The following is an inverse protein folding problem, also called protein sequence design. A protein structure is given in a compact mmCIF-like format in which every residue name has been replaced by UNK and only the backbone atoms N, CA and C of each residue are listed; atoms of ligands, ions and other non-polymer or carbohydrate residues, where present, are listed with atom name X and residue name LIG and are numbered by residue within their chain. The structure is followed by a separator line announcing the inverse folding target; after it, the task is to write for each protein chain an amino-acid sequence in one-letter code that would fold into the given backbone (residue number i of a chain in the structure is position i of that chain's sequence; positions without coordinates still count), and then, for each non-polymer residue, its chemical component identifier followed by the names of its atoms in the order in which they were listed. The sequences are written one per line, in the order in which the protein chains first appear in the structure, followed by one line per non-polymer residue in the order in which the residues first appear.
data_IF_538008898926
#
_entry.id   IF_538008898926
#
_cell.length_a   1.000
_cell.length_b   1.000
_cell.length_c   1.000
_cell.angle_alpha   90.00
_cell.angle_beta   90.00
_cell.angle_gamma   90.00
#
_symmetry.space_group_name_H-M   'P 1'
#
loop_
_entity.id
_entity.type
_entity.pdbx_description
1 polymer ?
#
# COMPACT_ATOMS: atom_id res chain seq x y z
N UNK A 1 2.98 -22.61 -5.58
CA UNK A 1 1.62 -23.24 -6.33
C UNK A 1 1.44 -24.74 -6.94
N UNK A 2 0.41 -25.75 -6.11
CA UNK A 2 0.70 -27.28 -6.67
C UNK A 2 0.76 -27.39 -7.97
N UNK A 3 1.59 -27.86 -8.57
CA UNK A 3 2.06 -28.52 -10.12
C UNK A 3 1.40 -30.04 -10.18
N UNK A 4 1.02 -30.25 -11.61
CA UNK A 4 0.64 -31.90 -11.46
C UNK A 4 1.09 -32.75 -10.67
N UNK A 5 2.11 -32.87 -10.37
CA UNK A 5 2.56 -32.90 -9.54
C UNK A 5 2.61 -32.71 -7.99
N UNK A 6 1.28 -32.64 -6.92
CA UNK A 6 0.66 -31.26 -5.84
C UNK A 6 2.33 -32.25 -4.75
N UNK A 7 2.29 -31.17 -4.02
CA UNK A 7 3.30 -30.82 -3.21
C UNK A 7 2.61 -30.47 -1.27
N UNK A 8 1.61 -30.74 -1.58
CA UNK A 8 -0.18 -30.21 -0.81
C UNK A 8 -0.68 -31.33 -0.29
N UNK A 9 -0.73 -31.64 1.26
CA UNK A 9 -1.70 -32.67 1.36
C UNK A 9 -3.80 -32.51 1.03
N UNK A 10 -3.85 -33.51 0.08
CA UNK A 10 -4.86 -33.23 -0.75
C UNK A 10 -6.12 -33.92 0.09
N UNK A 11 -7.72 -33.36 0.14
CA UNK A 11 -9.03 -33.86 0.64
C UNK A 11 -9.26 -34.87 -0.13
N UNK A 12 -9.19 -36.36 0.08
CA UNK A 12 -9.98 -37.39 -0.73
C UNK A 12 -11.34 -37.78 -0.78
N UNK A 13 -12.20 -37.66 -1.54
CA UNK A 13 -13.56 -37.46 -1.73
C UNK A 13 -14.40 -38.88 -0.72
N UNK A 14 -13.65 -39.25 -0.31
CA UNK A 14 -14.60 -40.65 1.23
C UNK A 14 -13.42 -40.49 1.65
N UNK A 15 -12.54 -39.29 2.18
CA UNK A 15 -11.82 -38.85 3.47
C UNK A 15 -12.24 -39.04 4.93
N UNK A 16 -11.83 -39.67 5.85
CA UNK A 16 -12.45 -40.01 7.16
C UNK A 16 -11.76 -38.58 7.39
N UNK A 17 -12.54 -37.66 8.17
CA UNK A 17 -11.85 -36.65 9.27
C UNK A 17 -11.29 -35.35 8.09
N UNK A 18 -11.96 -35.17 6.86
CA UNK A 18 -11.60 -34.51 6.19
C UNK A 18 -11.22 -33.09 6.65
N UNK A 19 -12.27 -32.20 7.68
CA UNK A 19 -12.00 -31.34 8.22
C UNK A 19 -10.60 -30.92 8.63
N UNK A 20 -10.60 -32.12 9.48
CA UNK A 20 -8.86 -31.90 9.95
C UNK A 20 -7.76 -31.52 8.58
N UNK A 21 -8.05 -32.44 7.89
CA UNK A 21 -6.25 -32.56 7.11
C UNK A 21 -6.97 -30.74 6.41
N UNK A 22 -8.04 -30.35 6.12
CA UNK A 22 -8.57 -28.97 5.76
C UNK A 22 -7.62 -28.17 6.48
N UNK A 23 -7.97 -27.99 7.88
CA UNK A 23 -7.25 -27.35 8.98
C UNK A 23 -6.38 -27.02 8.80
N UNK A 24 -5.34 -28.46 9.15
CA UNK A 24 -4.12 -28.60 8.70
C UNK A 24 -3.04 -27.81 7.63
N UNK A 25 -4.14 -27.80 6.20
CA UNK A 25 -3.54 -27.12 5.29
C UNK A 25 -3.81 -25.22 5.17
N UNK A 26 -4.90 -25.13 6.05
CA UNK A 26 -4.90 -23.40 6.15
C UNK A 26 -4.62 -23.01 6.95
N UNK A 27 -3.98 -24.42 8.50
CA UNK A 27 -2.95 -23.42 9.47
C UNK A 27 -1.67 -23.07 8.46
N UNK A 28 -1.52 -23.91 8.18
CA UNK A 28 -0.29 -24.00 7.32
C UNK A 28 -0.09 -22.61 6.48
N UNK A 29 -1.21 -22.65 5.37
CA UNK A 29 -1.08 -21.35 4.56
C UNK A 29 -1.91 -20.10 5.51
N UNK A 30 -1.78 -19.87 6.76
CA UNK A 30 -2.35 -19.03 7.60
C UNK A 30 -1.59 -17.65 7.50
N UNK A 31 -0.38 -17.46 7.06
CA UNK A 31 0.68 -16.54 6.81
C UNK A 31 -0.08 -15.43 5.65
N UNK A 32 -1.00 -16.03 4.36
CA UNK A 32 -1.50 -15.59 3.50
C UNK A 32 -2.80 -14.75 3.55
N UNK A 33 -3.45 -15.70 4.96
CA UNK A 33 -4.70 -14.59 5.35
C UNK A 33 -4.97 -13.64 6.15
N UNK A 34 -3.49 -13.00 6.47
CA UNK A 34 -2.93 -11.94 7.07
C UNK A 34 -4.11 -10.43 6.24
N UNK A 35 -5.00 -9.69 6.97
CA UNK A 35 -5.63 -8.97 6.35
C UNK A 35 -6.95 -9.52 5.96
N UNK A 36 -6.77 -10.86 5.56
CA UNK A 36 -7.76 -11.29 5.11
C UNK A 36 -9.21 -11.23 5.30
N UNK A 37 -10.62 -10.99 4.00
CA UNK A 37 -12.14 -10.78 4.73
C UNK A 37 -12.02 -11.68 5.81
N UNK A 38 -12.64 -11.56 7.23
CA UNK A 38 -13.42 -12.56 8.15
C UNK A 38 -14.74 -12.91 7.91
N UNK A 39 -15.10 -13.29 6.70
CA UNK A 39 -16.27 -13.50 5.73
C UNK A 39 -17.45 -13.79 7.04
N UNK A 40 -17.05 -15.18 8.14
CA UNK A 40 -18.34 -15.47 8.97
C UNK A 40 -18.55 -14.65 9.89
N UNK A 41 -18.18 -12.89 9.93
CA UNK A 41 -18.64 -12.07 10.89
C UNK A 41 -18.75 -10.99 10.07
N UNK A 42 -18.77 -10.46 8.68
CA UNK A 42 -19.13 -9.58 7.78
C UNK A 42 -20.57 -9.82 7.62
N UNK A 43 -21.44 -8.71 8.35
CA UNK A 43 -22.31 -8.25 7.80
C UNK A 43 -23.33 -7.39 7.61
N UNK A 44 -24.02 -6.61 6.43
CA UNK A 44 -24.34 -5.60 6.65
C UNK A 44 -22.88 -4.68 6.22
N UNK A 45 -22.56 -3.12 6.59
CA UNK A 45 -21.79 -2.49 6.44
C UNK A 45 -20.33 -2.83 7.15
N UNK A 46 -20.93 -3.65 8.63
CA UNK A 46 -19.45 -4.73 9.27
C UNK A 46 -18.40 -5.56 8.84
N UNK A 47 -16.93 -4.87 8.32
CA UNK A 47 -15.93 -5.42 7.99
C UNK A 47 -15.17 -6.14 9.08
N UNK A 48 -14.76 -7.71 8.63
CA UNK A 48 -14.33 -8.06 9.56
C UNK A 48 -13.19 -8.41 8.92
N UNK A 49 -11.73 -8.58 9.43
CA UNK A 49 -10.52 -9.03 8.76
C UNK A 49 -9.56 -10.30 9.41
N UNK A 50 -9.22 -11.24 9.43
CA UNK A 50 -8.18 -11.60 9.76
C UNK A 50 -6.87 -11.24 10.10
N UNK A 51 -6.59 -11.76 11.39
CA UNK A 51 -4.58 -11.06 11.94
C UNK A 51 -4.07 -11.91 11.52
N UNK A 52 -2.62 -12.01 12.01
CA UNK A 52 -2.15 -12.63 11.45
C UNK A 52 -0.40 -11.98 12.14
N UNK A 53 1.15 -12.41 11.53
CA UNK A 53 2.14 -11.73 11.55
C UNK A 53 2.73 -11.17 10.61
N UNK A 54 3.15 -9.83 10.89
CA UNK A 54 3.79 -8.93 9.73
C UNK A 54 5.20 -8.54 10.66
N UNK A 55 5.91 -8.34 9.63
CA UNK A 55 7.02 -7.71 9.88
C UNK A 55 6.48 -5.72 10.47
N UNK A 56 7.33 -5.87 11.52
CA UNK A 56 7.31 -4.26 11.75
C UNK A 56 8.29 -3.34 12.21
N UNK A 57 9.11 -2.87 11.61
CA UNK A 57 10.20 -2.12 11.71
C UNK A 57 11.65 -2.92 12.40
N UNK A 58 11.63 -4.20 11.61
CA UNK A 58 12.47 -5.12 12.39
C UNK A 58 11.86 -6.45 13.52
N UNK A 59 10.76 -6.08 13.40
CA UNK A 59 10.03 -7.68 14.82
C UNK A 59 9.03 -7.93 14.01
N UNK A 60 8.85 -9.10 14.40
CA UNK A 60 7.70 -10.10 13.95
C UNK A 60 6.67 -10.03 14.88
N UNK A 61 5.68 -8.82 14.36
CA UNK A 61 4.70 -8.29 15.20
C UNK A 61 3.65 -9.16 15.48
N UNK A 62 2.60 -9.57 16.04
CA UNK A 62 1.32 -10.17 16.07
C UNK A 62 0.48 -9.14 15.49
N UNK A 63 -0.07 -9.36 14.92
CA UNK A 63 -1.71 -8.39 14.67
C UNK A 63 -3.18 -9.79 14.97
N UNK A 64 -3.75 -9.06 15.68
CA UNK A 64 -5.30 -9.42 15.93
C UNK A 64 -5.89 -9.34 14.61
N UNK A 65 -7.17 -10.53 15.29
CA UNK A 65 -8.34 -9.94 14.15
C UNK A 65 -9.11 -8.86 14.86
N UNK A 66 -10.03 -8.00 14.20
CA UNK A 66 -10.44 -6.95 14.61
C UNK A 66 -11.27 -7.55 15.67
N UNK A 67 -11.26 -6.93 16.79
CA UNK A 67 -12.26 -7.02 18.10
C UNK A 67 -13.56 -6.75 17.50
N UNK A 68 -13.82 -5.40 17.03
CA UNK A 68 -14.96 -4.36 16.64
C UNK A 68 -14.99 -4.25 14.88
N UNK A 69 -16.13 -4.12 14.39
CA UNK A 69 -16.39 -4.01 13.66
C UNK A 69 -15.12 -2.83 12.67
N UNK A 70 -14.93 -2.69 11.36
CA UNK A 70 -15.00 -1.36 10.80
C UNK A 70 -15.84 -1.18 9.65
N UNK A 71 -16.77 -0.54 10.46
CA UNK A 71 -17.67 0.03 9.86
C UNK A 71 -17.61 0.72 8.45
N UNK A 72 -18.39 0.35 7.66
CA UNK A 72 -17.88 0.93 6.22
C UNK A 72 -18.71 2.06 5.60
N UNK A 73 -18.77 2.89 4.95
CA UNK A 73 -19.50 4.31 4.70
C UNK A 73 -20.74 3.46 3.91
N UNK A 74 -22.02 3.31 3.75
CA UNK A 74 -22.68 3.18 2.67
C UNK A 74 -22.92 4.37 1.34
N UNK A 75 -23.37 3.24 0.56
CA UNK A 75 -23.58 4.16 -0.83
C UNK A 75 -22.50 4.32 -1.24
N UNK A 76 -21.04 4.04 -1.44
CA UNK A 76 -19.79 4.42 -1.70
C UNK A 76 -18.82 3.60 -1.99
N UNK A 77 -17.65 3.81 -2.81
CA UNK A 77 -16.40 3.21 -2.13
C UNK A 77 -15.43 3.33 -1.19
N UNK A 78 -15.33 2.59 -0.20
CA UNK A 78 -14.96 2.05 0.56
C UNK A 78 -13.33 1.82 0.28
N UNK A 79 -12.09 2.63 0.48
CA UNK A 79 -10.76 1.73 0.68
C UNK A 79 -10.40 1.02 1.89
N UNK A 80 -10.15 0.12 2.11
CA UNK A 80 -9.58 -0.31 2.89
C UNK A 80 -8.17 -0.66 3.34
N UNK A 81 -7.35 -0.18 4.36
CA UNK A 81 -6.05 0.04 3.77
C UNK A 81 -5.45 0.02 5.12
N UNK A 82 -3.78 -1.06 5.58
CA UNK A 82 -3.46 -0.87 6.99
C UNK A 82 -2.37 0.15 6.68
N UNK A 83 -2.13 0.85 8.41
CA UNK A 83 -0.60 1.23 8.58
C UNK A 83 0.67 0.50 8.30
N UNK A 84 1.93 1.08 8.41
CA UNK A 84 2.84 -0.57 8.37
C UNK A 84 3.13 -1.19 10.01
N UNK A 85 2.33 -0.09 10.85
CA UNK A 85 2.37 -1.05 11.91
C UNK A 85 1.15 -1.81 11.98
N UNK A 86 0.52 -2.23 11.27
CA UNK A 86 -0.98 -3.02 11.16
C UNK A 86 -2.04 -2.45 11.09
N UNK A 87 -1.92 -1.39 11.32
CA UNK A 87 -3.36 -0.78 12.07
C UNK A 87 -3.82 -0.28 11.11
N UNK A 88 -5.22 -0.73 10.34
CA UNK A 88 -6.19 -1.16 9.68
C UNK A 88 -7.62 -0.17 9.57
N UNK A 89 -7.60 0.65 8.89
CA UNK A 89 -8.33 1.96 8.81
C UNK A 89 -9.23 1.71 7.28
N UNK A 90 -10.06 2.35 7.31
CA UNK A 90 -10.91 2.64 5.39
C UNK A 90 -11.47 4.25 5.42
N UNK A 91 -11.10 4.45 4.13
CA UNK A 91 -11.64 6.18 3.71
C UNK A 91 -12.25 5.59 2.12
N UNK A 92 -13.05 6.85 1.60
CA UNK A 92 -13.63 6.71 0.47
C UNK A 92 -12.99 7.78 -1.14
N UNK A 93 -12.03 8.29 -0.52
CA UNK A 93 -11.31 8.96 -1.58
C UNK A 93 -10.34 8.04 -2.30
N UNK A 94 -9.66 6.92 -1.91
CA UNK A 94 -8.52 6.37 -2.45
C UNK A 94 -7.53 5.88 -1.73
N UNK A 95 -7.03 4.70 -1.99
CA UNK A 95 -5.61 4.58 -1.47
C UNK A 95 -4.73 5.32 -1.01
N UNK A 96 -4.72 5.54 0.55
CA UNK A 96 -3.56 6.64 1.27
C UNK A 96 -2.39 6.18 0.61
N UNK A 97 -1.22 7.05 0.17
CA UNK A 97 -0.08 7.22 0.05
C UNK A 97 0.74 6.42 1.02
N UNK A 98 1.62 5.67 1.11
CA UNK A 98 2.14 4.55 2.41
C UNK A 98 1.61 4.19 3.06
N UNK A 99 -0.01 3.63 2.70
CA UNK A 99 -0.49 2.76 3.49
C UNK A 99 -0.31 1.15 2.45
N UNK A 100 -0.57 0.21 3.04
CA UNK A 100 -0.81 -0.77 2.44
C UNK A 100 -2.32 -1.16 2.22
N UNK A 101 -2.58 -1.20 0.49
CA UNK A 101 -3.96 -1.71 0.32
C UNK A 101 -4.44 -3.16 0.87
N UNK A 102 -5.77 -3.21 1.29
CA UNK A 102 -5.88 -4.50 1.68
C UNK A 102 -7.07 -5.02 0.39
N UNK A 103 -8.45 -4.16 0.55
CA UNK A 103 -9.82 -4.28 0.08
C UNK A 103 -10.34 -2.58 -0.57
N UNK A 104 -10.98 -2.87 -1.95
CA UNK A 104 -11.96 -2.21 -2.33
C UNK A 104 -12.94 -2.83 -2.53
N UNK A 105 -14.30 -2.12 -0.97
CA UNK A 105 -15.29 -2.57 -1.27
C UNK A 105 -16.41 -1.70 -1.53
N UNK A 106 -17.57 -2.06 -2.38
CA UNK A 106 -18.87 -1.13 -3.25
C UNK A 106 -19.61 -1.53 -2.21
N UNK A 107 -20.22 -0.35 -1.36
CA UNK A 107 -21.63 -0.53 -0.56
C UNK A 107 -22.65 0.08 -1.05
N UNK A 108 -24.23 -0.77 -1.00
CA UNK A 108 -25.09 0.02 -1.21
C UNK A 108 -25.38 0.69 0.37
N UNK A 109 -26.77 1.27 0.55
CA UNK A 109 -27.35 1.43 1.52
C UNK A 109 -26.91 0.77 2.59
N UNK A 110 -26.81 -0.09 2.95
CA UNK A 110 -27.02 -1.33 3.87
C UNK A 110 -25.85 -2.63 3.86
N UNK A 111 -25.24 -2.86 2.58
CA UNK A 111 -24.43 -4.05 2.23
C UNK A 111 -23.63 -3.49 1.83
N UNK A 112 -22.53 -4.53 1.65
CA UNK A 112 -21.39 -4.67 0.88
C UNK A 112 -22.26 -5.71 -0.53
N UNK A 113 -21.52 -4.75 -1.88
CA UNK A 113 -22.27 -5.30 -2.68
C UNK A 113 -21.41 -6.37 -3.80
N UNK A 114 -20.19 -5.36 -3.34
CA UNK A 114 -18.56 -6.26 -3.80
C UNK A 114 -17.62 -6.02 -3.53
N UNK A 115 -16.41 -6.55 -3.75
CA UNK A 115 -15.30 -6.11 -3.17
C UNK A 115 -13.92 -6.84 -3.86
N UNK A 116 -13.50 -6.28 -3.82
CA UNK A 116 -12.22 -6.51 -4.65
C UNK A 116 -10.59 -6.77 -3.68
N UNK A 117 -10.09 -7.95 -3.54
CA UNK A 117 -8.95 -8.23 -2.58
C UNK A 117 -8.03 -7.53 -3.57
N UNK A 118 -7.14 -6.46 -2.60
CA UNK A 118 -5.70 -5.73 -2.89
C UNK A 118 -4.98 -6.21 -2.38
N UNK A 119 -4.69 -6.93 -1.64
CA UNK A 119 -3.51 -7.09 -0.92
C UNK A 119 -2.36 -8.39 -2.08
N UNK A 120 -1.38 -8.12 -2.47
CA UNK A 120 -0.43 -8.45 -2.81
C UNK A 120 0.91 -9.21 -2.03
N UNK A 121 1.16 -10.48 -2.65
CA UNK A 121 1.71 -11.51 -2.14
C UNK A 121 2.81 -11.20 -1.68
N UNK A 122 3.88 -10.19 -2.72
CA UNK A 122 4.92 -9.30 -2.34
C UNK A 122 4.98 -8.45 -3.69
N UNK A 123 5.54 -7.31 -3.40
CA UNK A 123 6.38 -6.75 -3.76
C UNK A 123 7.80 -6.74 -4.35
N UNK A 124 8.36 -7.59 -5.92
CA UNK A 124 9.50 -7.88 -6.16
C UNK A 124 10.31 -6.76 -6.07
N UNK A 125 11.93 -6.40 -5.53
CA UNK A 125 11.86 -5.72 -5.53
C UNK A 125 13.08 -5.29 -6.77
N UNK A 126 12.88 -6.56 -7.36
CA UNK A 126 13.90 -7.01 -8.88
C UNK A 126 12.64 -6.49 -9.91
N UNK A 127 11.52 -6.23 -9.81
CA UNK A 127 10.97 -5.03 -11.01
C UNK A 127 10.87 -3.39 -10.24
N UNK A 128 11.55 -2.70 -9.95
CA UNK A 128 11.50 -1.09 -10.09
C UNK A 128 9.87 -0.37 -10.39
N UNK A 129 9.46 -0.23 -9.81
CA UNK A 129 8.25 0.48 -10.83
C UNK A 129 8.79 1.79 -11.21
N UNK A 130 7.81 2.36 -11.94
CA UNK A 130 8.53 3.42 -12.33
C UNK A 130 6.92 4.56 -12.57
N UNK A 131 7.29 5.82 -12.44
CA UNK A 131 6.07 6.48 -12.38
C UNK A 131 7.13 8.07 -13.23
N UNK A 132 5.81 8.81 -13.78
CA UNK A 132 5.58 10.28 -14.05
C UNK A 132 4.53 10.83 -13.71
N UNK A 133 4.76 12.13 -13.00
CA UNK A 133 4.34 13.64 -12.59
C UNK A 133 4.71 14.75 -12.92
N UNK A 134 3.68 15.12 -13.52
CA UNK A 134 3.72 16.80 -14.24
C UNK A 134 3.28 17.88 -13.12
N UNK A 135 4.35 18.31 -12.89
CA UNK A 135 4.55 20.02 -12.05
C UNK A 135 4.49 20.80 -12.80
N UNK A 136 3.34 21.80 -12.55
CA UNK A 136 3.56 23.25 -13.31
C UNK A 136 3.17 23.92 -12.33
N UNK A 137 1.78 24.57 -12.35
CA UNK A 137 1.19 25.57 -11.88
C UNK A 137 0.74 25.34 -10.23
N UNK A 138 1.15 23.82 -9.55
CA UNK A 138 0.64 23.73 -8.20
C UNK A 138 1.53 22.76 -7.73
N UNK A 139 1.47 22.61 -6.81
CA UNK A 139 2.39 21.42 -5.77
C UNK A 139 1.58 20.61 -5.93
N UNK A 140 1.87 19.10 -6.05
CA UNK A 140 2.09 17.92 -6.63
C UNK A 140 1.76 16.78 -4.83
N UNK A 141 0.51 16.21 -4.86
CA UNK A 141 1.08 14.80 -3.76
C UNK A 141 0.64 13.72 -4.74
N UNK A 142 1.79 12.67 -4.34
CA UNK A 142 2.23 11.51 -5.47
C UNK A 142 0.48 10.71 -4.67
N UNK A 143 0.14 10.00 -5.74
CA UNK A 143 -1.19 9.19 -5.64
C UNK A 143 -0.38 7.87 -4.81
N UNK A 144 -1.26 7.04 -4.43
CA UNK A 144 -1.01 5.76 -3.57
C UNK A 144 -0.08 4.62 -4.12
N UNK A 145 -0.25 4.81 -6.46
CA UNK A 145 0.01 4.13 -7.22
C UNK A 145 1.70 4.41 -7.08
N UNK A 146 1.90 5.98 -7.40
CA UNK A 146 2.82 6.83 -8.19
C UNK A 146 4.11 6.32 -6.38
N UNK A 147 3.50 6.52 -5.28
CA UNK A 147 4.59 7.07 -4.27
C UNK A 147 5.45 5.15 -4.33
N UNK A 148 4.40 4.08 -4.22
CA UNK A 148 5.00 2.85 -4.79
C UNK A 148 6.27 2.62 -5.58
N UNK A 149 6.28 3.59 -6.66
CA UNK A 149 7.04 3.51 -7.71
C UNK A 149 8.57 3.83 -7.07
N UNK A 150 9.35 2.80 -7.26
CA UNK A 150 10.92 3.33 -6.89
C UNK A 150 11.75 4.10 -8.00
N UNK A 151 11.14 4.83 -8.82
CA UNK A 151 11.50 5.74 -9.94
C UNK A 151 10.53 6.60 -10.47
N UNK A 152 10.62 7.92 -9.79
CA UNK A 152 10.17 9.53 -9.70
C UNK A 152 10.68 10.15 -11.11
N UNK A 153 9.91 9.83 -12.21
CA UNK A 153 10.38 11.40 -13.05
C UNK A 153 9.41 12.36 -13.11
N UNK A 154 9.68 13.69 -12.51
CA UNK A 154 9.14 15.24 -12.54
C UNK A 154 9.00 15.78 -13.70
N UNK A 155 8.14 16.05 -14.59
CA UNK A 155 8.46 16.96 -15.78
C UNK A 155 7.36 17.88 -15.66
N UNK A 156 7.23 18.69 -16.94
CA UNK A 156 6.74 20.55 -16.56
C UNK A 156 7.35 21.38 -16.66
N UNK A 157 6.86 22.57 -17.30
CA UNK A 157 7.83 23.90 -16.76
C UNK A 157 7.02 24.31 -15.73
N UNK A 158 8.26 25.01 -14.79
CA UNK A 158 7.31 25.52 -13.69
C UNK A 158 7.26 27.01 -13.70
N UNK A 159 6.35 27.02 -13.39
CA UNK A 159 5.76 28.75 -13.09
C UNK A 159 6.31 29.75 -11.92
N UNK A 160 6.67 28.75 -10.92
CA UNK A 160 7.00 28.98 -9.69
C UNK A 160 7.45 27.91 -8.81
N UNK A 161 8.44 28.37 -7.52
CA UNK A 161 8.48 27.23 -6.73
C UNK A 161 7.61 26.07 -6.52
N UNK A 162 8.17 24.62 -6.53
CA UNK A 162 7.17 23.80 -6.39
C UNK A 162 7.32 22.55 -5.51
N UNK A 163 6.46 22.11 -4.66
CA UNK A 163 6.52 21.05 -4.07
C UNK A 163 6.32 19.83 -5.25
N UNK A 164 6.59 18.47 -4.95
CA UNK A 164 6.09 16.94 -4.76
C UNK A 164 6.43 16.75 -3.82
N UNK A 165 5.69 16.33 -2.35
CA UNK A 165 4.52 15.94 -1.57
C UNK A 165 4.65 14.23 -1.73
N UNK A 166 5.54 13.41 -0.52
CA UNK A 166 5.79 12.39 -0.73
C UNK A 166 5.37 11.54 0.74
N UNK A 167 5.04 10.21 1.08
CA UNK A 167 5.06 9.73 1.75
C UNK A 167 5.91 10.32 3.19
N UNK A 168 5.48 9.81 4.45
CA UNK A 168 7.16 10.10 5.41
C UNK A 168 7.14 8.65 5.46
N UNK A 169 6.60 7.88 5.38
CA UNK A 169 7.70 6.31 4.77
C UNK A 169 7.38 5.82 3.25
N UNK A 170 8.82 6.54 2.78
CA UNK A 170 8.76 7.07 1.34
C UNK A 170 10.51 6.33 0.91
N UNK A 171 10.69 5.80 -0.34
CA UNK A 171 11.97 5.98 -0.90
C UNK A 171 11.97 6.07 -2.25
N UNK A 172 12.68 6.71 -2.98
CA UNK A 172 12.77 6.66 -4.34
C UNK A 172 14.17 7.28 -5.07
N UNK A 173 14.18 7.15 -6.07
CA UNK A 173 15.28 7.53 -7.43
C UNK A 173 14.61 8.33 -7.75
N UNK A 174 14.85 9.95 -7.52
CA UNK A 174 13.84 11.30 -8.31
C UNK A 174 14.77 11.35 -9.28
N UNK A 175 14.41 11.79 -10.54
CA UNK A 175 15.02 12.80 -11.89
C UNK A 175 13.91 13.91 -12.40
N UNK A 176 14.01 14.65 -11.75
CA UNK A 176 13.86 16.18 -12.20
C UNK A 176 14.00 16.61 -13.36
N UNK A 177 12.81 16.38 -14.32
CA UNK A 177 13.01 16.80 -15.88
C UNK A 177 11.94 18.03 -16.01
N UNK A 178 11.74 19.06 -14.77
CA UNK A 178 11.13 19.99 -14.87
C UNK A 178 11.86 20.89 -15.46
N UNK A 179 11.53 22.11 -16.50
CA UNK A 179 12.45 23.27 -17.00
C UNK A 179 11.67 24.44 -16.31
N UNK A 180 12.56 25.45 -16.97
CA UNK A 180 12.16 27.14 -16.02
C UNK A 180 13.11 27.58 -14.99
N UNK A 181 12.99 28.70 -14.42
CA UNK A 181 13.86 29.29 -13.34
C UNK A 181 13.86 29.26 -11.81
N UNK A 182 12.82 28.17 -11.95
CA UNK A 182 12.09 27.34 -10.41
C UNK A 182 12.45 26.55 -10.29
N UNK A 183 12.55 26.22 -8.83
CA UNK A 183 12.65 24.97 -8.07
C UNK A 183 11.84 23.74 -7.87
N UNK A 184 12.00 22.39 -8.00
CA UNK A 184 11.42 21.27 -7.35
C UNK A 184 11.86 20.94 -6.26
N UNK A 185 11.15 21.04 -5.27
CA UNK A 185 11.44 20.39 -3.65
C UNK A 185 10.63 19.00 -3.59
N UNK A 186 10.95 18.06 -3.28
CA UNK A 186 10.40 16.54 -2.83
C UNK A 186 10.27 16.51 -1.19
N UNK A 187 9.46 16.79 -1.10
CA UNK A 187 8.73 16.76 0.73
C UNK A 187 7.78 16.11 1.56
N UNK A 188 7.94 15.74 2.54
CA UNK A 188 6.61 14.99 3.51
C UNK A 188 5.97 16.39 3.31
N UNK A 189 4.95 16.24 3.98
CA UNK A 189 3.67 16.95 4.44
C UNK A 189 4.15 18.04 5.14
N UNK A 190 4.41 17.48 6.60
CA UNK A 190 5.29 18.88 7.43
C UNK A 190 6.92 18.91 6.89
N UNK A 191 7.78 18.19 6.47
CA UNK A 191 8.88 18.29 6.34
C UNK A 191 9.37 19.55 5.22
N UNK A 192 10.53 19.72 5.67
CA UNK A 192 10.98 20.90 4.62
C UNK A 192 11.74 20.42 3.05
N UNK A 193 11.79 18.55 2.87
CA UNK A 193 12.61 18.45 1.51
C UNK A 193 13.84 18.77 1.38
N UNK A 194 13.97 18.28 -0.24
CA UNK A 194 15.14 18.44 -0.86
C UNK A 194 14.82 19.05 -2.29
N UNK A 195 15.72 20.07 -2.56
CA UNK A 195 15.71 20.82 -3.50
C UNK A 195 15.93 19.80 -4.82
N UNK A 196 15.89 19.26 -5.80
CA UNK A 196 16.52 18.04 -6.75
C UNK A 196 16.38 19.01 -7.48
N UNK A 197 17.62 19.31 -8.11
CA UNK A 197 18.58 20.12 -9.39
C UNK A 197 17.59 19.67 -11.03
N UNK A 198 17.40 20.84 -11.39
CA UNK A 198 16.68 20.28 -13.54
C UNK A 198 17.59 19.63 -13.92
N UNK A 199 17.73 18.44 -14.56
CA UNK A 199 18.32 17.98 -15.47
C UNK A 199 19.11 16.09 -14.38
N UNK A 200 19.03 16.44 -12.92
CA UNK A 200 19.44 15.92 -11.90
C UNK A 200 18.65 14.65 -11.55
N UNK A 201 19.75 13.46 -10.91
CA UNK A 201 18.95 12.51 -10.44
C UNK A 201 19.09 12.37 -8.90
N UNK A 202 18.53 12.11 -8.13
CA UNK A 202 18.82 11.91 -6.29
C UNK A 202 18.08 10.60 -5.64
N UNK A 203 19.04 10.03 -5.05
CA UNK A 203 18.66 8.74 -4.00
C UNK A 203 17.62 9.33 -3.02
N UNK A 204 16.72 9.49 -2.52
CA UNK A 204 15.66 10.44 -1.72
C UNK A 204 14.99 9.34 -0.69
N UNK A 205 15.23 9.39 0.77
CA UNK A 205 14.44 8.62 2.03
C UNK A 205 13.75 9.94 2.89
N UNK A 206 12.43 9.54 3.02
CA UNK A 206 12.07 10.36 3.96
C UNK A 206 11.75 9.11 5.14
N UNK A 207 12.50 9.91 6.38
CA UNK A 207 13.00 9.46 7.54
C UNK A 207 11.76 9.13 8.71
N UNK A 208 10.49 9.65 8.57
CA UNK A 208 9.35 9.55 9.45
C UNK A 208 9.14 11.07 9.26
N UNK A 209 9.87 12.15 9.22
CA UNK A 209 9.27 13.29 9.11
C UNK A 209 9.57 14.25 7.84
N UNK A 210 11.03 13.94 7.46
CA UNK A 210 11.46 14.81 6.51
C UNK A 210 11.88 13.80 5.15
N UNK A 211 12.42 14.40 4.10
CA UNK A 211 12.85 14.03 3.36
C UNK A 211 14.55 14.12 2.67
N UNK A 212 15.24 13.40 2.76
CA UNK A 212 16.76 13.71 2.75
C UNK A 212 17.59 13.35 1.98
N UNK A 213 18.66 13.50 1.40
CA UNK A 213 19.15 12.92 0.07
C UNK A 213 20.32 11.84 0.95
N UNK A 214 20.31 10.58 0.10
CA UNK A 214 21.25 9.51 0.23
C UNK A 214 22.55 9.60 -0.24
N UNK A 215 23.02 9.92 -1.29
CA UNK A 215 24.03 9.97 -1.86
C UNK A 215 23.87 11.82 -2.75
N UNK A 216 25.19 12.55 -2.64
CA UNK A 216 25.50 13.01 -3.20
C UNK A 216 25.05 13.36 -4.86
N UNK A 217 24.12 14.73 -5.41
CA UNK A 217 23.30 14.70 -6.60
C UNK A 217 24.75 14.19 -8.31
N UNK A 218 24.58 13.89 -8.94
CA UNK A 218 25.21 13.09 -10.10
C UNK A 218 24.44 13.60 -11.98
#
# INVERSE_FOLDING_TARGET
MASSTTNLDLIAQSQSSKEVTANALFDAGSPATLFGRRASLCSGLNWFYYGGVMMVDGVLTSISNNAAALALTASTTNYIEATRAGVVSRNTVGFTPGRIPLYTAVTGSATVTSYTDQRAWVAPTYLPGRTSVAVTTADVTLAAAEARCRYLTITGVLTGNRSVIVPDSWEGIVYCSNSGAFATTVKTVAGSGVVVAQGKRALLLADGTNVVRVTPDT
#
